data_IF_985551297353
#
_entry.id   IF_985551297353
#
_cell.length_a   1.000
_cell.length_b   1.000
_cell.length_c   1.000
_cell.angle_alpha   90.00
_cell.angle_beta   90.00
_cell.angle_gamma   90.00
#
_symmetry.space_group_name_H-M   'P 1'
#
loop_
_entity.id
_entity.type
_entity.pdbx_description
1 polymer ?
#
# COMPACT_ATOMS: atom_id res chain seq x y z
N UNK A 1 27.09 -31.81 9.04
CA UNK A 1 25.92 -31.57 9.52
C UNK A 1 25.32 -30.75 8.46
N UNK A 2 23.97 -30.21 8.23
CA UNK A 2 23.39 -29.49 6.60
C UNK A 2 22.74 -28.83 7.94
N UNK A 3 23.29 -27.45 7.71
CA UNK A 3 22.54 -26.43 8.31
C UNK A 3 21.48 -25.77 7.47
N UNK A 4 20.45 -26.17 7.61
CA UNK A 4 19.23 -25.60 7.12
C UNK A 4 18.81 -23.76 7.77
N UNK A 5 19.15 -23.05 6.71
CA UNK A 5 18.54 -21.89 7.05
C UNK A 5 16.78 -21.60 6.52
N UNK A 6 16.24 -21.24 7.93
CA UNK A 6 15.08 -21.29 7.58
C UNK A 6 14.53 -19.73 6.74
N UNK A 7 13.48 -20.03 5.51
CA UNK A 7 13.34 -19.20 4.46
C UNK A 7 12.36 -17.94 5.41
N UNK A 8 12.63 -16.86 5.40
CA UNK A 8 11.84 -15.50 6.37
C UNK A 8 12.04 -14.19 5.52
N UNK A 9 10.88 -13.79 5.42
CA UNK A 9 10.74 -12.05 5.01
C UNK A 9 10.08 -11.19 6.24
N UNK A 10 10.94 -10.34 6.93
CA UNK A 10 10.33 -9.30 7.52
C UNK A 10 10.10 -7.90 7.28
N UNK A 11 8.87 -7.69 7.38
CA UNK A 11 8.44 -5.76 7.43
C UNK A 11 8.76 -5.26 8.43
N UNK A 12 9.49 -3.64 8.50
CA UNK A 12 10.64 -3.07 9.13
C UNK A 12 9.98 -1.70 9.04
N UNK A 13 10.46 -0.73 9.79
CA UNK A 13 9.88 0.78 9.58
C UNK A 13 8.52 1.19 8.52
N UNK A 14 7.69 0.50 8.95
CA UNK A 14 6.39 0.65 8.64
C UNK A 14 5.83 1.89 8.83
N UNK A 15 4.80 2.70 7.86
CA UNK A 15 4.54 3.86 8.62
C UNK A 15 2.93 3.40 8.78
N UNK A 16 2.69 3.66 10.36
CA UNK A 16 1.91 3.30 11.09
C UNK A 16 0.06 3.78 10.63
N UNK A 17 0.28 5.22 9.71
CA UNK A 17 -0.87 5.80 9.09
C UNK A 17 -0.26 6.95 8.12
N UNK A 18 -0.56 6.73 7.14
CA UNK A 18 -0.57 8.12 6.01
C UNK A 18 -1.90 8.71 6.09
N UNK A 19 -2.14 10.17 6.56
CA UNK A 19 -3.03 11.01 6.77
C UNK A 19 -2.81 11.92 5.47
N UNK A 20 -3.85 11.65 4.42
CA UNK A 20 -4.27 12.12 2.94
C UNK A 20 -4.74 13.90 3.46
N UNK A 21 -4.52 14.38 2.52
CA UNK A 21 -4.27 16.15 2.60
C UNK A 21 -5.79 16.13 1.67
N UNK A 22 -6.52 16.86 2.45
CA UNK A 22 -7.75 17.49 1.52
C UNK A 22 -7.89 18.04 0.98
N UNK A 23 -6.80 18.45 0.24
CA UNK A 23 -6.45 19.74 -0.70
C UNK A 23 -5.87 19.00 -2.08
N UNK A 24 -5.71 17.64 -1.72
CA UNK A 24 -5.55 16.61 -2.76
C UNK A 24 -4.13 16.63 -2.51
N UNK A 25 -3.13 17.32 -2.11
CA UNK A 25 -1.69 16.90 -2.04
C UNK A 25 -1.35 16.01 -1.86
N UNK A 26 -0.07 15.51 -2.00
CA UNK A 26 0.87 14.57 -1.71
C UNK A 26 0.83 13.71 -0.10
N UNK A 27 0.66 12.79 -0.05
CA UNK A 27 0.92 12.48 1.46
C UNK A 27 1.59 10.96 1.18
N UNK A 28 2.86 10.80 1.89
CA UNK A 28 3.96 9.37 1.70
C UNK A 28 4.10 8.78 2.94
N UNK A 29 4.13 7.59 2.77
CA UNK A 29 4.55 6.44 3.79
C UNK A 29 5.51 5.40 3.16
N UNK A 30 5.86 4.70 4.41
CA UNK A 30 6.94 3.77 3.55
C UNK A 30 7.06 2.59 4.73
N UNK A 31 7.97 1.45 4.16
CA UNK A 31 7.84 0.05 4.63
C UNK A 31 9.54 -0.23 3.84
N UNK A 32 9.78 -1.35 5.24
CA UNK A 32 10.98 -1.79 4.56
C UNK A 32 10.83 -3.42 4.75
N UNK A 33 11.13 -4.29 3.75
CA UNK A 33 11.14 -5.33 3.54
C UNK A 33 12.19 -6.04 3.10
N UNK A 34 12.84 -7.24 3.78
CA UNK A 34 14.18 -8.18 4.26
C UNK A 34 13.42 -9.31 3.59
N UNK A 35 13.59 -10.05 3.00
CA UNK A 35 14.16 -11.32 2.59
C UNK A 35 14.77 -12.32 2.04
N UNK A 36 15.25 -13.67 2.60
CA UNK A 36 16.17 -13.92 2.33
C UNK A 36 16.21 -15.02 1.16
N UNK A 37 14.74 -15.13 0.51
CA UNK A 37 15.15 -15.80 -1.36
C UNK A 37 13.84 -14.95 -1.63
N UNK A 38 13.75 -15.21 -3.05
CA UNK A 38 12.75 -15.01 -3.45
C UNK A 38 11.66 -15.26 -3.35
N UNK A 39 10.55 -14.42 -3.71
CA UNK A 39 9.17 -13.94 -2.89
C UNK A 39 8.19 -12.92 -3.89
N UNK A 40 7.19 -13.23 -3.87
CA UNK A 40 5.96 -12.40 -4.07
C UNK A 40 5.10 -11.81 -3.23
N UNK A 41 5.31 -10.01 -3.43
CA UNK A 41 4.64 -9.20 -2.80
C UNK A 41 2.99 -8.65 -3.46
N UNK A 42 2.33 -8.99 -3.20
CA UNK A 42 0.98 -8.66 -3.08
C UNK A 42 0.53 -7.47 -2.90
N UNK A 43 0.38 -6.39 -3.12
CA UNK A 43 -0.03 -5.10 -2.76
C UNK A 43 -1.76 -5.01 -2.71
N UNK A 44 -2.58 -4.60 -1.88
CA UNK A 44 -4.03 -3.98 -1.87
C UNK A 44 -4.32 -3.38 -1.38
N UNK A 45 -5.81 -2.64 -1.29
CA UNK A 45 -6.79 -2.34 -0.55
C UNK A 45 -7.83 -2.77 -0.04
N UNK A 46 -8.07 -2.77 1.31
CA UNK A 46 -9.84 -2.89 1.62
C UNK A 46 -10.66 -2.72 0.71
N UNK A 47 -10.70 -1.23 0.09
CA UNK A 47 -11.74 -0.64 -0.99
C UNK A 47 -11.19 -1.88 -2.20
N UNK A 48 -10.29 -2.32 -2.61
CA UNK A 48 -10.17 -3.02 -3.66
C UNK A 48 -10.31 -4.32 -3.49
N UNK A 49 -10.22 -4.97 -2.28
CA UNK A 49 -10.73 -6.27 -1.59
C UNK A 49 -12.12 -6.71 -1.70
N UNK A 50 -12.96 -5.12 -1.21
CA UNK A 50 -14.86 -5.33 -0.97
C UNK A 50 -15.18 -5.02 -2.33
N UNK A 51 -14.61 -5.15 -3.81
CA UNK A 51 -14.76 -4.96 -5.03
C UNK A 51 -14.80 -3.35 -5.38
N UNK A 52 -14.16 -2.35 -5.03
CA UNK A 52 -14.37 -1.46 -5.52
C UNK A 52 -13.26 -1.40 -6.93
N UNK A 53 -13.73 -0.19 -7.66
CA UNK A 53 -13.24 -0.05 -9.26
C UNK A 53 -11.50 0.95 -9.06
N UNK A 54 -11.44 1.01 -8.08
CA UNK A 54 -10.42 1.76 -7.36
C UNK A 54 -9.78 2.15 -6.05
N UNK A 55 -8.83 2.43 -5.52
CA UNK A 55 -8.88 2.61 -4.25
C UNK A 55 -9.57 4.02 -3.97
N UNK A 56 -9.87 3.46 -2.18
CA UNK A 56 -10.71 5.31 -2.01
C UNK A 56 -10.79 4.95 -0.07
N UNK A 57 -11.09 6.43 0.24
CA UNK A 57 -11.56 6.11 1.50
C UNK A 57 -12.76 6.09 1.92
N UNK A 58 -13.35 5.41 2.27
CA UNK A 58 -14.93 5.18 2.91
C UNK A 58 -15.39 6.01 4.59
N UNK A 59 -16.25 6.17 4.80
CA UNK A 59 -16.71 6.32 6.39
C UNK A 59 -17.61 5.55 6.52
N UNK A 60 -18.16 4.80 8.10
CA UNK A 60 -18.49 4.14 8.39
C UNK A 60 -20.26 3.60 7.71
N UNK A 61 -20.82 5.59 7.15
CA UNK A 61 -21.91 5.51 6.64
C UNK A 61 -21.79 4.76 4.95
N UNK A 62 -20.39 4.38 4.77
CA UNK A 62 -20.30 4.10 2.96
C UNK A 62 -20.02 5.45 2.14
N UNK A 63 -20.10 6.72 2.86
CA UNK A 63 -19.53 7.86 1.58
C UNK A 63 -18.01 7.38 1.42
N UNK A 64 -18.13 7.94 0.10
CA UNK A 64 -16.35 7.25 -0.48
C UNK A 64 -16.16 8.32 -0.85
N UNK A 65 -14.11 8.67 -0.95
CA UNK A 65 -13.91 9.52 -1.52
C UNK A 65 -12.62 8.71 -2.34
N UNK A 66 -12.73 8.74 -3.67
CA UNK A 66 -11.50 8.22 -4.64
C UNK A 66 -10.03 8.67 -3.96
N UNK A 67 -9.12 7.74 -4.25
CA UNK A 67 -7.35 7.94 -3.86
C UNK A 67 -6.92 7.59 -4.98
N UNK A 68 -5.85 7.73 -5.63
CA UNK A 68 -4.96 7.70 -6.43
C UNK A 68 -3.81 7.19 -5.43
N UNK A 69 -3.05 5.81 -5.16
CA UNK A 69 -2.34 5.00 -4.72
C UNK A 69 -0.97 4.67 -5.50
N UNK A 70 0.20 5.04 -5.26
CA UNK A 70 1.31 4.62 -5.80
C UNK A 70 2.44 4.23 -4.98
N UNK A 71 2.82 2.99 -5.46
CA UNK A 71 3.61 2.35 -4.46
C UNK A 71 5.04 2.36 -5.57
N UNK A 72 5.83 2.83 -4.97
CA UNK A 72 7.48 2.48 -5.26
C UNK A 72 8.02 1.57 -4.94
N UNK A 73 8.74 0.45 -5.72
CA UNK A 73 9.01 -0.64 -4.79
C UNK A 73 10.08 -1.40 -5.75
N UNK A 74 11.56 -1.22 -5.62
CA UNK A 74 12.70 -1.65 -5.96
C UNK A 74 12.90 -0.93 -7.29
N UNK A 75 12.79 -0.07 -7.20
CA UNK A 75 13.25 0.86 -8.64
C UNK A 75 11.63 0.85 -9.24
N UNK A 76 10.76 0.49 -9.38
CA UNK A 76 9.39 0.21 -10.25
C UNK A 76 8.15 1.24 -9.74
N UNK A 77 7.37 1.90 -10.23
CA UNK A 77 6.23 2.25 -9.95
C UNK A 77 5.20 1.55 -10.34
N UNK A 78 4.57 1.89 -9.35
CA UNK A 78 2.86 0.62 -9.44
C UNK A 78 1.72 1.34 -8.85
N UNK A 79 0.81 1.96 -9.92
CA UNK A 79 -0.37 2.65 -9.55
C UNK A 79 -1.12 1.37 -9.00
N UNK A 80 -1.52 1.54 -7.93
CA UNK A 80 -2.73 0.43 -7.17
C UNK A 80 -3.98 0.81 -7.59
N UNK A 81 -4.43 0.51 -8.90
CA UNK A 81 -5.83 0.05 -9.47
C UNK A 81 -6.60 -0.86 -9.55
N UNK A 82 -5.68 -1.78 -9.27
CA UNK A 82 -5.97 -3.50 -8.76
C UNK A 82 -5.08 -3.92 -7.44
N UNK A 83 -5.16 -5.14 -7.14
CA UNK A 83 -4.48 -5.90 -6.73
C UNK A 83 -3.28 -6.18 -7.15
N UNK A 84 -1.66 -5.81 -7.38
CA UNK A 84 -0.93 -5.72 -7.58
C UNK A 84 -0.16 -7.36 -7.33
N UNK A 85 0.96 -7.64 -7.76
CA UNK A 85 1.55 -8.75 -7.84
C UNK A 85 3.08 -8.72 -8.56
N UNK A 86 3.86 -8.13 -7.48
CA UNK A 86 5.31 -8.12 -7.87
C UNK A 86 5.87 -9.40 -7.58
N UNK A 87 6.93 -10.01 -8.61
CA UNK A 87 7.44 -10.92 -7.98
C UNK A 87 9.24 -10.08 -8.10
N UNK A 88 9.95 -11.06 -6.83
CA UNK A 88 11.35 -10.25 -6.78
C UNK A 88 11.67 -11.42 -7.05
N UNK A 89 13.22 -11.45 -7.66
CA UNK A 89 14.35 -12.25 -7.86
C UNK A 89 15.60 -11.83 -7.53
N UNK A 90 16.47 -12.89 -6.56
CA UNK A 90 17.54 -12.47 -6.19
C UNK A 90 17.27 -11.00 -5.27
N UNK A 91 16.27 -11.20 -3.64
CA UNK A 91 16.23 -9.90 -2.93
C UNK A 91 17.77 -9.08 -2.30
N UNK A 92 17.64 -8.05 -2.31
CA UNK A 92 18.67 -7.51 -1.61
C UNK A 92 18.46 -7.81 -0.14
N UNK A 93 19.38 -7.38 0.67
CA UNK A 93 19.55 -7.65 2.17
C UNK A 93 18.71 -6.45 2.67
N UNK A 94 17.84 -5.73 2.07
CA UNK A 94 16.72 -4.62 2.28
C UNK A 94 16.11 -3.96 0.84
N UNK A 95 14.97 -3.62 0.82
CA UNK A 95 14.04 -3.50 -0.29
C UNK A 95 13.41 -2.46 0.56
N UNK A 96 13.18 -0.66 0.32
CA UNK A 96 12.21 0.28 0.64
C UNK A 96 11.68 0.24 -0.29
N UNK A 97 10.36 0.03 0.48
CA UNK A 97 9.01 0.23 -0.43
C UNK A 97 8.43 2.45 -0.35
N UNK A 98 8.08 2.94 -1.18
CA UNK A 98 7.29 4.24 -0.67
C UNK A 98 5.85 3.99 -1.32
N UNK A 99 4.83 4.25 -0.37
CA UNK A 99 3.64 4.86 -0.69
C UNK A 99 3.04 6.13 -0.93
N UNK A 100 2.64 6.70 -1.90
CA UNK A 100 2.20 8.15 -1.92
C UNK A 100 0.74 8.03 -2.54
N UNK A 101 -0.11 8.64 -1.54
CA UNK A 101 -1.78 8.84 -1.55
C UNK A 101 -1.80 9.81 -2.28
N UNK A 102 -2.79 10.24 -2.54
CA UNK A 102 -4.02 11.37 -2.91
C UNK A 102 -4.91 11.45 -3.00
N UNK A 103 -6.06 12.35 -2.80
CA UNK A 103 -7.08 12.29 -3.31
C UNK A 103 -7.47 12.44 -5.01
N UNK A 104 -8.02 11.66 -5.67
CA UNK A 104 -8.14 11.96 -7.23
C UNK A 104 -8.85 13.21 -7.27
N UNK A 105 -9.63 13.72 -5.65
CA UNK A 105 -10.04 15.28 -5.72
C UNK A 105 -10.09 15.78 -4.77
N UNK A 106 -10.02 17.31 -4.48
CA UNK A 106 -10.27 17.88 -3.57
C UNK A 106 -11.10 17.88 -2.89
N UNK A 107 -11.63 17.85 -1.49
CA UNK A 107 -12.57 17.55 -0.47
C UNK A 107 -13.40 19.01 -0.61
N UNK A 108 -14.42 18.71 -0.85
CA UNK A 108 -15.89 20.35 -1.21
C UNK A 108 -16.50 20.84 0.19
N UNK A 109 -17.04 21.84 -0.24
CA UNK A 109 -18.05 22.20 1.18
C UNK A 109 -19.25 21.23 0.92
N UNK A 110 -19.53 20.69 0.27
CA UNK A 110 -20.68 19.80 -0.32
C UNK A 110 -20.38 18.73 0.19
N UNK A 111 -18.58 18.22 0.62
CA UNK A 111 -18.51 16.71 0.88
C UNK A 111 -18.80 16.47 2.73
N UNK A 112 -19.95 15.29 2.54
CA UNK A 112 -20.21 15.04 3.99
C UNK A 112 -19.16 14.99 4.93
N UNK A 113 -19.32 15.77 5.87
CA UNK A 113 -18.46 15.83 7.15
C UNK A 113 -18.08 14.30 7.88
N UNK A 114 -17.03 13.68 8.03
CA UNK A 114 -16.55 12.12 9.02
C UNK A 114 -15.47 11.45 8.50
N UNK A 115 -14.99 11.04 9.29
CA UNK A 115 -13.72 10.07 9.79
C UNK A 115 -13.70 9.02 8.36
N UNK A 116 -13.11 9.19 7.00
CA UNK A 116 -12.83 8.30 5.88
C UNK A 116 -11.56 7.56 6.25
N UNK A 117 -11.62 6.39 5.85
CA UNK A 117 -10.11 5.32 6.42
C UNK A 117 -10.05 3.95 5.05
N UNK A 118 -9.23 3.77 5.02
CA UNK A 118 -8.82 2.36 4.16
C UNK A 118 -8.04 1.91 4.62
N UNK A 119 -7.28 0.50 4.61
CA UNK A 119 -6.52 -0.45 4.60
C UNK A 119 -5.70 -0.54 3.88
N UNK A 120 -3.93 -0.58 3.56
CA UNK A 120 -3.38 -1.03 2.55
C UNK A 120 -2.88 -2.25 3.04
N UNK A 121 -3.15 -3.41 2.22
CA UNK A 121 -2.51 -4.84 2.61
C UNK A 121 -0.95 -4.95 1.73
N UNK A 122 -0.35 -5.27 2.30
CA UNK A 122 1.26 -5.58 1.72
C UNK A 122 1.30 -6.77 2.25
N UNK A 123 1.23 -7.92 1.42
CA UNK A 123 1.29 -9.64 1.72
C UNK A 123 2.79 -10.00 0.92
N UNK A 124 3.64 -10.40 1.72
CA UNK A 124 4.92 -11.20 1.41
C UNK A 124 4.67 -12.77 1.55
N UNK A 125 5.26 -13.49 -0.07
CA UNK A 125 4.80 -14.90 0.27
C UNK A 125 6.11 -15.48 -0.91
N UNK A 126 6.60 -16.84 -0.72
CA UNK A 126 7.37 -17.46 -1.30
C UNK A 126 6.93 -18.48 -2.18
#
# INVERSE_FOLDING_TARGET
MVTTIPVSCQFSNISPQIIISENGGLSTGSFTLNCNKNFELQLSSKSLKDGDVSTSVKTGNGEKLNTIVMVNFIGNSYELDEVKQIRVLDPSSSELGVISINLASPVHATTPAGVYQDVLYLDATF
#
